data_IF_438786887087
#
_entry.id   IF_438786887087
#
_cell.length_a   1.000
_cell.length_b   1.000
_cell.length_c   1.000
_cell.angle_alpha   90.00
_cell.angle_beta   90.00
_cell.angle_gamma   90.00
#
_symmetry.space_group_name_H-M   'P 1'
#
loop_
_entity.id
_entity.type
_entity.pdbx_description
1 polymer ?
#
# COMPACT_ATOMS: atom_id res chain seq x y z
N UNK A 1 3.00 -10.66 -32.93
CA UNK A 1 4.03 -9.50 -32.21
C UNK A 1 2.70 -8.82 -31.65
N UNK A 2 1.98 -9.16 -29.58
CA UNK A 2 0.95 -8.31 -29.20
C UNK A 2 1.37 -7.01 -28.98
N UNK A 3 1.02 -5.71 -29.80
CA UNK A 3 1.33 -4.49 -29.63
C UNK A 3 0.93 -3.81 -28.46
N UNK A 4 2.16 -3.57 -27.62
CA UNK A 4 1.98 -3.44 -25.93
C UNK A 4 0.96 -1.99 -26.14
N UNK A 5 -0.03 -2.17 -25.89
CA UNK A 5 -0.81 -0.83 -25.37
C UNK A 5 -0.48 -0.63 -24.21
N UNK A 6 -0.03 1.03 -23.82
CA UNK A 6 0.57 2.02 -23.09
C UNK A 6 -0.92 3.13 -22.49
N UNK A 7 -0.95 3.17 -21.51
CA UNK A 7 -1.89 4.00 -20.80
C UNK A 7 -0.63 5.11 -20.05
N UNK A 8 -1.34 6.18 -19.89
CA UNK A 8 -0.56 7.39 -18.80
C UNK A 8 -1.41 7.22 -17.40
N UNK A 9 -0.90 7.05 -16.51
CA UNK A 9 -1.29 7.91 -15.10
C UNK A 9 -1.38 8.91 -14.61
N UNK A 10 -2.00 10.07 -14.30
CA UNK A 10 -1.46 10.97 -13.92
C UNK A 10 -1.62 11.08 -12.04
N UNK A 11 -0.74 11.22 -11.52
CA UNK A 11 -1.24 11.57 -10.04
C UNK A 11 -1.19 12.57 -9.60
N UNK A 12 -1.98 12.43 -7.71
CA UNK A 12 -2.80 13.54 -7.32
C UNK A 12 -1.32 15.22 -7.63
N UNK A 13 -0.61 15.22 -7.45
CA UNK A 13 0.90 15.90 -7.75
C UNK A 13 1.34 16.27 -9.14
N UNK A 14 0.12 15.27 -10.08
CA UNK A 14 0.38 16.13 -11.23
C UNK A 14 1.28 15.57 -12.33
N UNK A 15 2.38 14.38 -11.21
CA UNK A 15 3.37 13.51 -12.06
C UNK A 15 2.40 12.85 -13.03
N UNK A 16 3.01 12.69 -14.04
CA UNK A 16 2.69 11.11 -15.06
C UNK A 16 3.14 9.87 -15.35
N UNK A 17 2.86 8.74 -15.25
CA UNK A 17 3.54 7.88 -15.40
C UNK A 17 3.17 6.90 -16.78
N UNK A 18 3.55 6.70 -17.71
CA UNK A 18 3.55 5.31 -18.50
C UNK A 18 3.95 4.13 -18.44
N UNK A 19 3.04 3.51 -18.36
CA UNK A 19 2.95 1.99 -18.19
C UNK A 19 2.22 0.88 -19.06
N UNK A 20 2.71 -0.12 -19.14
CA UNK A 20 2.01 -1.17 -20.18
C UNK A 20 0.34 -1.50 -19.81
N UNK A 21 -0.54 -1.65 -20.28
CA UNK A 21 -2.05 -1.80 -20.13
C UNK A 21 -2.02 -3.00 -19.13
N UNK A 22 -1.17 -3.72 -19.54
CA UNK A 22 -1.31 -5.41 -19.16
C UNK A 22 -1.16 -5.21 -17.17
N UNK A 23 0.13 -4.23 -17.49
CA UNK A 23 0.87 -3.87 -15.89
C UNK A 23 -0.66 -3.43 -14.97
N UNK A 24 -1.14 -2.43 -15.99
CA UNK A 24 -1.71 -1.26 -15.05
C UNK A 24 -3.59 -2.01 -14.67
N UNK A 25 -4.20 -3.20 -16.04
CA UNK A 25 -5.04 -3.77 -15.46
C UNK A 25 -5.12 -4.28 -14.19
N UNK A 26 -4.07 -4.84 -13.35
CA UNK A 26 -3.92 -5.54 -12.10
C UNK A 26 -4.93 -4.21 -10.87
N UNK A 27 -4.70 -3.09 -10.86
CA UNK A 27 -5.93 -2.70 -10.42
C UNK A 27 -7.17 -3.01 -11.11
N UNK A 28 -8.26 -3.16 -10.51
CA UNK A 28 -9.61 -3.15 -10.80
C UNK A 28 -10.46 -1.67 -10.95
N UNK A 29 -10.02 -0.36 -10.21
CA UNK A 29 -10.45 0.76 -10.85
C UNK A 29 -9.72 1.07 -12.20
N UNK A 30 -8.16 0.61 -12.29
CA UNK A 30 -8.30 1.35 -13.80
C UNK A 30 -8.58 0.44 -15.16
N UNK A 31 -8.48 -1.33 -14.49
CA UNK A 31 -9.35 -2.00 -15.40
C UNK A 31 -10.76 -1.35 -16.15
N UNK A 32 -11.56 -0.97 -14.61
CA UNK A 32 -12.99 -0.82 -15.33
C UNK A 32 -12.65 0.40 -16.06
N UNK A 33 -12.05 1.68 -15.57
CA UNK A 33 -11.99 3.05 -16.54
C UNK A 33 -11.50 2.80 -17.96
N UNK A 34 -10.89 1.66 -18.17
CA UNK A 34 -10.32 1.05 -19.50
C UNK A 34 -11.44 -0.03 -20.36
N UNK A 35 -11.96 -0.28 -19.88
CA UNK A 35 -13.07 -1.00 -20.26
C UNK A 35 -14.34 -0.16 -20.40
N UNK A 36 -14.71 0.55 -20.25
CA UNK A 36 -15.72 1.84 -19.93
C UNK A 36 -15.43 2.56 -21.63
N UNK A 37 -14.31 2.70 -21.86
CA UNK A 37 -13.80 3.22 -22.98
C UNK A 37 -13.78 4.37 -23.03
N UNK A 38 -13.61 4.84 -22.14
CA UNK A 38 -14.05 6.65 -21.15
C UNK A 38 -12.71 7.11 -21.23
N UNK A 39 -11.43 6.93 -22.06
CA UNK A 39 -10.18 7.59 -21.15
C UNK A 39 -9.35 7.88 -22.98
N UNK A 40 -8.82 8.66 -23.19
CA UNK A 40 -7.77 9.37 -24.11
C UNK A 40 -6.69 9.24 -23.44
N UNK A 41 -6.63 7.43 -23.38
CA UNK A 41 -5.06 6.78 -22.58
C UNK A 41 -4.49 7.53 -21.79
N UNK A 42 -5.25 8.52 -21.05
CA UNK A 42 -5.01 8.78 -19.63
C UNK A 42 -5.80 8.94 -18.49
N UNK A 43 -5.39 8.42 -17.56
CA UNK A 43 -6.01 7.76 -16.51
C UNK A 43 -5.49 8.76 -15.17
N UNK A 44 -6.72 9.75 -14.49
CA UNK A 44 -6.48 10.78 -13.66
C UNK A 44 -6.18 9.35 -12.17
N UNK A 45 -5.60 9.90 -11.09
CA UNK A 45 -5.41 9.12 -10.02
C UNK A 45 -5.25 10.62 -9.13
N UNK A 46 -6.37 11.00 -8.71
CA UNK A 46 -6.68 12.60 -7.70
C UNK A 46 -6.30 11.76 -6.02
N UNK A 47 -6.42 10.58 -5.97
CA UNK A 47 -5.85 10.13 -4.49
C UNK A 47 -4.46 9.42 -4.45
N UNK A 48 -3.62 9.66 -5.19
CA UNK A 48 -2.25 8.77 -5.02
C UNK A 48 -1.40 9.76 -5.24
N UNK A 49 -0.55 9.62 -4.23
CA UNK A 49 1.11 10.84 -5.21
C UNK A 49 1.81 10.11 -5.63
N UNK A 50 2.48 10.81 -6.10
CA UNK A 50 3.87 10.29 -7.49
C UNK A 50 4.59 9.04 -6.80
N UNK A 51 5.65 9.64 -4.93
CA UNK A 51 6.29 9.03 -4.27
C UNK A 51 5.33 7.49 -4.42
N UNK A 52 4.23 7.14 -3.84
CA UNK A 52 3.52 6.25 -3.83
C UNK A 52 3.45 5.25 -4.87
N UNK A 53 2.78 5.99 -6.17
CA UNK A 53 2.82 5.42 -7.70
C UNK A 53 3.91 4.59 -7.32
N UNK A 54 4.95 5.31 -7.83
CA UNK A 54 6.64 4.87 -8.27
C UNK A 54 6.63 3.73 -7.80
N UNK A 55 6.40 3.25 -6.37
CA UNK A 55 6.50 2.35 -5.57
C UNK A 55 5.95 1.11 -5.87
N UNK A 56 4.37 1.71 -6.08
CA UNK A 56 3.27 0.72 -6.98
C UNK A 56 3.67 -0.14 -8.38
N UNK A 57 3.77 1.17 -8.93
CA UNK A 57 4.42 0.46 -10.09
C UNK A 57 5.47 -0.61 -10.30
N UNK A 58 6.53 -0.30 -9.35
CA UNK A 58 7.99 -1.41 -8.86
C UNK A 58 7.00 -2.79 -8.88
N UNK A 59 6.30 -2.87 -7.52
CA UNK A 59 5.31 -3.98 -6.88
C UNK A 59 4.83 -4.48 -8.45
N UNK A 60 3.87 -4.14 -9.13
CA UNK A 60 3.48 -4.37 -10.26
C UNK A 60 3.99 -5.44 -11.25
N UNK A 61 5.31 -4.55 -11.36
CA UNK A 61 6.10 -5.01 -12.48
C UNK A 61 6.85 -6.60 -11.92
N UNK A 62 7.20 -6.28 -10.81
CA UNK A 62 8.11 -7.62 -9.74
C UNK A 62 6.61 -8.61 -9.79
N UNK A 63 5.57 -8.51 -9.45
CA UNK A 63 4.29 -9.08 -9.62
C UNK A 63 3.96 -9.65 -10.94
N UNK A 64 4.51 -9.10 -12.07
CA UNK A 64 4.52 -9.55 -13.28
C UNK A 64 5.33 -10.07 -14.23
N UNK A 65 6.19 -10.48 -13.64
CA UNK A 65 7.37 -11.38 -13.75
C UNK A 65 7.34 -12.62 -13.37
N UNK A 66 5.87 -13.47 -13.85
CA UNK A 66 5.78 -14.50 -13.46
C UNK A 66 6.43 -15.95 -14.08
N UNK A 67 7.01 -15.30 -15.53
CA UNK A 67 7.98 -16.64 -15.80
C UNK A 67 9.14 -16.79 -14.85
N UNK A 68 9.23 -17.48 -13.89
CA UNK A 68 10.88 -17.70 -13.76
C UNK A 68 10.83 -17.53 -11.57
N UNK A 69 9.70 -16.84 -11.28
CA UNK A 69 10.34 -16.10 -9.84
C UNK A 69 9.60 -17.01 -8.75
N UNK A 70 9.86 -17.73 -7.83
CA UNK A 70 9.27 -18.71 -6.94
C UNK A 70 8.62 -17.74 -5.84
N UNK A 71 6.96 -18.35 -5.31
CA UNK A 71 6.24 -17.41 -4.72
C UNK A 71 7.30 -17.25 -3.29
N UNK A 72 8.30 -17.58 -2.89
CA UNK A 72 9.33 -17.71 -1.94
C UNK A 72 9.78 -16.30 -2.21
N UNK A 73 10.66 -16.41 -3.66
CA UNK A 73 11.26 -15.25 -3.69
C UNK A 73 10.47 -13.44 -4.12
N UNK A 74 9.26 -14.09 -4.74
CA UNK A 74 7.96 -12.99 -4.59
C UNK A 74 7.80 -12.32 -3.09
N UNK A 75 7.34 -13.37 -1.94
CA UNK A 75 7.49 -13.46 -0.67
C UNK A 75 8.82 -12.45 0.07
N UNK A 76 9.64 -12.81 -0.45
CA UNK A 76 10.88 -11.92 0.44
C UNK A 76 11.26 -10.56 -0.32
N UNK A 77 10.85 -10.31 -1.92
CA UNK A 77 10.93 -9.17 -2.36
C UNK A 77 9.68 -8.45 -1.76
N UNK A 78 8.67 -8.71 -1.06
CA UNK A 78 7.51 -8.09 -0.58
C UNK A 78 7.95 -7.91 0.81
N UNK A 79 8.55 -8.34 1.64
CA UNK A 79 9.08 -7.74 2.53
C UNK A 79 9.92 -6.43 2.29
N UNK A 80 10.86 -6.82 1.34
CA UNK A 80 11.92 -5.52 1.51
C UNK A 80 10.91 -4.51 0.50
N UNK A 81 9.81 -4.55 -0.08
CA UNK A 81 8.70 -3.26 -0.57
C UNK A 81 7.79 -2.64 0.60
N UNK A 82 7.56 -3.87 1.75
CA UNK A 82 7.34 -3.06 2.97
C UNK A 82 7.97 -2.45 3.95
N UNK A 83 9.13 -2.68 3.86
CA UNK A 83 9.87 -2.13 4.79
C UNK A 83 10.79 -0.75 4.55
N UNK A 84 9.38 0.36 4.84
CA UNK A 84 9.26 1.38 5.17
C UNK A 84 8.42 2.19 5.93
N UNK A 85 8.59 3.27 5.93
CA UNK A 85 8.34 4.37 7.44
C UNK A 85 7.03 4.07 7.31
N UNK A 86 6.05 3.93 8.59
CA UNK A 86 4.85 3.76 8.84
C UNK A 86 3.85 4.79 7.96
N UNK A 87 4.27 6.36 8.02
CA UNK A 87 3.45 7.32 7.42
C UNK A 87 3.76 6.44 5.33
N UNK A 88 4.41 6.28 5.26
CA UNK A 88 4.43 5.65 3.62
C UNK A 88 3.92 4.05 3.65
N UNK A 89 3.80 3.36 4.58
CA UNK A 89 3.01 2.42 4.47
C UNK A 89 1.67 2.80 4.89
N UNK A 90 1.17 3.64 5.54
CA UNK A 90 -0.13 4.07 5.66
C UNK A 90 -0.63 4.59 4.18
N UNK A 91 0.27 5.24 3.60
CA UNK A 91 -0.05 5.71 1.87
C UNK A 91 -0.11 4.86 1.42
N UNK A 92 0.46 3.57 1.36
CA UNK A 92 0.47 2.29 0.58
C UNK A 92 -0.78 1.68 0.50
N UNK A 93 -1.16 1.74 1.42
CA UNK A 93 -2.86 0.98 2.20
C UNK A 93 -3.72 1.87 1.35
N UNK A 94 -3.63 3.04 1.69
CA UNK A 94 -4.69 3.84 1.11
C UNK A 94 -5.18 3.83 -0.41
N UNK A 95 -3.73 4.20 -1.35
CA UNK A 95 -3.47 3.80 -2.18
C UNK A 95 -3.95 2.47 -2.85
N UNK A 96 -3.60 1.27 -2.36
CA UNK A 96 -4.00 -0.12 -2.80
C UNK A 96 -5.93 -0.30 -2.50
N UNK A 97 -6.40 0.69 -1.63
CA UNK A 97 -7.67 0.17 -1.31
C UNK A 97 -8.24 1.45 -2.49
N UNK A 98 -8.04 2.44 -3.07
CA UNK A 98 -7.86 3.02 -3.90
C UNK A 98 -8.14 2.81 -5.43
N UNK A 99 -7.23 1.87 -5.72
CA UNK A 99 -6.61 1.09 -6.58
C UNK A 99 -7.62 0.20 -6.83
N UNK A 100 -8.23 -0.67 -5.85
CA UNK A 100 -8.93 -1.86 -5.96
C UNK A 100 -8.27 -3.37 -6.33
N UNK A 101 -6.46 -2.95 -6.24
CA UNK A 101 -5.75 -4.25 -5.79
C UNK A 101 -5.74 -5.02 -4.43
N UNK A 102 -6.25 -5.98 -4.48
CA UNK A 102 -6.36 -6.69 -3.63
C UNK A 102 -5.22 -7.51 -2.96
N UNK A 103 -4.48 -7.19 -3.61
CA UNK A 103 -3.08 -8.49 -3.34
C UNK A 103 -2.29 -7.60 -3.07
N UNK A 104 -1.93 -6.27 -3.14
CA UNK A 104 -1.09 -5.23 -2.54
C UNK A 104 -1.96 -4.85 -1.17
N UNK A 105 -2.96 -4.42 -1.24
CA UNK A 105 -4.17 -4.35 0.47
C UNK A 105 -3.96 -5.24 1.21
N UNK A 106 -3.68 -6.72 0.95
CA UNK A 106 -3.80 -7.79 1.90
C UNK A 106 -2.47 -7.71 2.24
N UNK A 107 -1.00 -7.55 1.59
CA UNK A 107 0.03 -7.64 2.42
C UNK A 107 0.29 -6.21 2.74
N UNK A 108 0.14 -5.23 2.90
CA UNK A 108 0.06 -4.09 3.15
C UNK A 108 -0.62 -4.14 4.60
N UNK A 109 -1.66 -4.45 4.55
CA UNK A 109 -2.75 -4.41 5.92
C UNK A 109 -1.79 -5.84 7.01
N UNK A 110 -1.28 -6.72 6.22
CA UNK A 110 -0.89 -7.55 6.91
C UNK A 110 0.54 -7.34 7.53
N UNK A 111 1.02 -6.29 7.09
CA UNK A 111 2.33 -6.01 7.50
C UNK A 111 2.07 -4.54 8.93
N UNK A 112 1.01 -3.90 8.38
CA UNK A 112 0.63 -2.89 9.45
C UNK A 112 0.31 -3.80 10.64
N UNK A 113 -0.65 -5.01 10.65
CA UNK A 113 -1.23 -5.98 11.70
C UNK A 113 0.16 -6.52 12.41
N UNK A 114 1.29 -7.05 11.46
CA UNK A 114 2.17 -6.99 12.18
C UNK A 114 3.01 -6.35 12.72
N UNK A 115 3.46 -5.29 12.48
CA UNK A 115 4.32 -4.23 13.28
C UNK A 115 3.99 -4.02 14.40
N UNK A 116 2.25 -4.25 14.48
CA UNK A 116 1.34 -4.00 16.03
C UNK A 116 0.99 -4.78 16.78
N UNK A 117 1.30 -6.44 16.23
CA UNK A 117 1.41 -7.86 16.83
C UNK A 117 2.17 -7.57 17.96
N UNK A 118 2.98 -7.37 18.51
CA UNK A 118 3.95 -7.67 19.44
C UNK A 118 4.45 -6.72 19.96
N UNK A 119 4.29 -5.41 19.95
CA UNK A 119 4.20 -3.92 20.51
C UNK A 119 3.17 -3.30 22.05
N UNK A 120 3.77 -2.90 22.91
CA UNK A 120 3.24 -2.34 23.85
C UNK A 120 2.77 -0.96 23.32
N UNK A 121 1.44 -0.54 23.57
CA UNK A 121 1.07 0.41 23.20
C UNK A 121 1.54 1.96 23.52
N UNK A 122 3.20 2.06 24.13
CA UNK A 122 3.71 2.99 24.48
C UNK A 122 4.91 2.84 23.38
N UNK A 123 5.06 1.46 23.09
CA UNK A 123 5.75 1.34 21.28
C UNK A 123 5.12 1.71 20.13
N UNK A 124 4.00 1.29 20.26
CA UNK A 124 2.99 1.85 18.86
C UNK A 124 3.27 3.46 19.05
N UNK A 125 2.87 4.20 20.33
CA UNK A 125 2.71 5.46 20.14
C UNK A 125 3.95 5.87 19.75
N UNK A 126 5.44 5.38 19.97
CA UNK A 126 6.16 6.08 19.36
C UNK A 126 6.48 5.77 18.07
N UNK A 127 6.19 4.43 17.42
CA UNK A 127 6.28 4.19 16.23
C UNK A 127 5.79 4.90 15.09
N UNK A 128 4.29 5.21 15.55
CA UNK A 128 3.19 5.93 14.82
C UNK A 128 3.33 7.21 15.12
N UNK A 129 4.19 7.75 15.73
CA UNK A 129 4.16 8.99 15.68
C UNK A 129 2.58 9.65 16.62
N UNK A 130 2.70 8.76 17.20
CA UNK A 130 0.96 9.42 17.99
C UNK A 130 0.93 9.64 19.42
N UNK A 131 0.17 10.81 20.04
CA UNK A 131 0.21 11.66 20.93
C UNK A 131 -0.50 11.25 21.59
N UNK A 132 -0.44 10.72 22.75
CA UNK A 132 -1.41 9.81 24.16
C UNK A 132 -2.37 11.03 23.85
N UNK A 133 -3.80 10.88 24.09
CA UNK A 133 -4.77 11.52 25.19
C UNK A 133 -5.58 11.41 25.80
N UNK A 134 -4.51 10.50 26.86
CA UNK A 134 -5.23 10.14 28.31
C UNK A 134 -4.42 10.97 29.23
N UNK A 135 -4.94 11.34 30.19
CA UNK A 135 -4.75 11.85 31.63
C UNK A 135 -3.48 10.54 31.97
N UNK A 136 -2.87 10.98 32.65
CA UNK A 136 -2.19 9.87 33.88
C UNK A 136 -2.76 8.88 34.42
N UNK A 137 -4.61 9.36 35.49
CA UNK A 137 -5.12 9.05 36.01
C UNK A 137 -5.86 7.86 34.71
N UNK A 138 -5.96 8.07 33.94
CA UNK A 138 -7.13 7.46 32.82
C UNK A 138 -5.81 6.21 32.20
N UNK A 139 -4.83 6.45 31.70
CA UNK A 139 -3.87 5.54 31.51
C UNK A 139 -3.33 4.49 32.48
N UNK A 140 -3.46 4.70 33.85
CA UNK A 140 -3.31 3.68 35.57
C UNK A 140 -4.57 3.33 35.58
N UNK A 141 -5.83 3.29 35.47
CA UNK A 141 -6.88 3.53 35.16
C UNK A 141 -7.35 1.79 34.40
N UNK A 142 -6.69 2.00 32.67
CA UNK A 142 -6.52 1.31 31.50
C UNK A 142 -5.68 0.01 31.86
N UNK A 143 -4.62 0.37 32.41
CA UNK A 143 -3.22 -0.31 33.00
C UNK A 143 -3.69 -1.42 33.87
N UNK A 144 -4.43 -1.05 34.50
CA UNK A 144 -5.02 -2.19 35.82
C UNK A 144 -6.10 -2.69 35.87
N UNK A 145 -6.84 -2.37 34.45
CA UNK A 145 -8.05 -2.96 33.41
C UNK A 145 -7.39 -4.13 32.77
N UNK A 146 -6.41 -3.77 32.35
CA UNK A 146 -6.16 -4.51 30.82
C UNK A 146 -4.33 -5.10 31.09
N UNK A 147 -4.52 -5.70 32.06
CA UNK A 147 -2.98 -6.10 33.05
C UNK A 147 -2.43 -7.28 31.51
N UNK A 148 -2.92 -8.15 30.83
CA UNK A 148 -2.23 -8.69 29.93
C UNK A 148 -1.22 -7.76 28.66
N UNK A 149 -2.32 -6.46 28.29
CA UNK A 149 -1.70 -5.71 27.54
C UNK A 149 -0.39 -5.32 27.71
N UNK A 150 0.06 -5.38 28.79
CA UNK A 150 1.26 -4.26 29.19
C UNK A 150 2.21 -5.15 29.77
N UNK A 151 2.35 -6.49 29.53
CA UNK A 151 3.51 -7.49 30.43
C UNK A 151 4.03 -8.07 28.64
#
# INVERSE_FOLDING_TARGET
MSSTKLLTLKTSDGEKFVVNEALAVRSQAIKNMVEDGCTSNVIPLPNVHSKTMSKIIKYWKKHSEEEGVSKEQLKDSDKDFLQVHPSVLYDLISAANYLNDKELLDITCQEAADRIKSKIPEEIHKEFDIKSDFTLEEEEEIRNEHPWAFH
#
